data_IF_352250315583
#
_entry.id   IF_352250315583
#
_cell.length_a   1.000
_cell.length_b   1.000
_cell.length_c   1.000
_cell.angle_alpha   90.00
_cell.angle_beta   90.00
_cell.angle_gamma   90.00
#
_symmetry.space_group_name_H-M   'P 1'
#
loop_
_entity.id
_entity.type
_entity.pdbx_description
1 polymer ?
#
# COMPACT_ATOMS: atom_id res chain seq x y z
N UNK A 1 -7.75 -18.42 -44.27
CA UNK A 1 -9.16 -17.81 -43.87
C UNK A 1 -9.62 -17.66 -42.45
N UNK A 2 -8.89 -16.79 -41.60
CA UNK A 2 -9.26 -15.38 -41.80
C UNK A 2 -10.52 -15.33 -40.49
N UNK A 3 -10.43 -14.23 -39.07
CA UNK A 3 -10.97 -13.26 -38.66
C UNK A 3 -11.20 -14.14 -37.31
N UNK A 4 -10.38 -13.99 -36.04
CA UNK A 4 -10.29 -12.37 -35.47
C UNK A 4 -11.64 -12.43 -34.45
N UNK A 5 -11.11 -12.43 -32.82
CA UNK A 5 -12.12 -11.05 -31.85
C UNK A 5 -11.49 -11.26 -30.93
N UNK A 6 -10.48 -10.43 -30.83
CA UNK A 6 -9.90 -9.80 -28.97
C UNK A 6 -11.52 -8.95 -28.74
N UNK A 7 -11.36 -9.10 -27.58
CA UNK A 7 -11.65 -7.83 -26.43
C UNK A 7 -10.19 -7.53 -26.13
N UNK A 8 -9.71 -6.52 -26.50
CA UNK A 8 -9.07 -5.07 -25.62
C UNK A 8 -10.25 -4.59 -24.29
N UNK A 9 -9.64 -4.51 -23.43
CA UNK A 9 -9.92 -3.14 -22.83
C UNK A 9 -11.20 -3.07 -21.84
N UNK A 10 -10.91 -2.66 -20.38
CA UNK A 10 -11.93 -2.24 -19.37
C UNK A 10 -12.27 -2.69 -18.16
N UNK A 11 -10.83 -3.07 -17.42
CA UNK A 11 -11.29 -3.13 -15.57
C UNK A 11 -10.17 -1.92 -15.08
N UNK A 12 -9.76 -0.82 -15.81
CA UNK A 12 -9.13 0.41 -15.12
C UNK A 12 -10.22 1.81 -15.03
N UNK A 13 -11.62 1.05 -15.06
CA UNK A 13 -12.40 2.85 -15.09
C UNK A 13 -13.32 2.90 -13.77
N UNK A 14 -13.39 2.11 -12.71
CA UNK A 14 -14.13 1.60 -11.35
C UNK A 14 -13.38 2.59 -10.03
N UNK A 15 -12.23 1.83 -10.11
CA UNK A 15 -11.61 2.24 -9.15
C UNK A 15 -10.86 3.67 -9.10
N UNK A 16 -10.59 4.62 -10.09
CA UNK A 16 -10.53 6.13 -10.29
C UNK A 16 -11.62 7.12 -9.94
N UNK A 17 -13.07 6.51 -9.65
CA UNK A 17 -14.20 7.49 -9.68
C UNK A 17 -14.41 7.22 -8.11
N UNK A 18 -14.54 6.15 -7.32
CA UNK A 18 -14.53 5.96 -5.84
C UNK A 18 -13.53 6.65 -5.26
N UNK A 19 -11.61 6.76 -5.82
CA UNK A 19 -10.84 7.13 -5.14
C UNK A 19 -10.87 8.57 -5.20
N UNK A 20 -11.55 9.17 -6.07
CA UNK A 20 -12.05 10.80 -6.05
C UNK A 20 -12.96 11.55 -5.36
N UNK A 21 -13.71 10.42 -4.81
CA UNK A 21 -14.74 11.05 -4.22
C UNK A 21 -14.58 10.94 -2.20
N UNK A 22 -13.59 10.34 -2.30
CA UNK A 22 -13.62 10.27 -0.58
C UNK A 22 -12.40 11.36 0.09
N UNK A 23 -12.54 12.00 -0.72
CA UNK A 23 -11.31 13.11 -0.27
C UNK A 23 -12.40 14.45 -0.17
N UNK A 24 -13.09 14.40 1.01
CA UNK A 24 -13.71 15.86 1.55
C UNK A 24 -13.90 15.45 2.93
N UNK A 25 -12.41 15.96 3.69
CA UNK A 25 -12.71 16.21 5.13
C UNK A 25 -11.47 18.17 5.12
N UNK A 26 -11.85 18.83 6.05
CA UNK A 26 -11.46 20.21 5.73
C UNK A 26 -10.26 20.28 4.60
N UNK A 27 -10.57 20.78 3.23
CA UNK A 27 -9.47 21.39 2.36
C UNK A 27 -8.59 22.25 3.18
N UNK A 28 -8.03 22.07 3.56
CA UNK A 28 -6.72 22.83 4.24
C UNK A 28 -6.47 23.89 2.98
N UNK A 29 -6.61 24.90 2.60
CA UNK A 29 -6.85 25.72 1.36
C UNK A 29 -5.45 25.94 1.05
N UNK A 30 -4.66 24.50 0.42
CA UNK A 30 -3.00 24.70 0.37
C UNK A 30 -3.64 25.06 -1.63
N UNK A 31 -2.10 26.09 -1.61
CA UNK A 31 -2.61 27.09 -2.53
C UNK A 31 -2.25 26.10 -4.09
N UNK A 32 -3.56 26.37 -5.06
CA UNK A 32 -2.92 25.60 -6.37
C UNK A 32 -1.56 25.43 -6.68
N UNK A 33 -0.72 26.19 -6.67
CA UNK A 33 0.99 26.17 -7.05
C UNK A 33 1.52 25.41 -6.70
N UNK A 34 0.96 24.75 -4.73
CA UNK A 34 1.73 24.37 -3.94
C UNK A 34 1.28 22.76 -4.10
N UNK A 35 0.05 22.88 -4.89
CA UNK A 35 -0.78 21.22 -5.09
C UNK A 35 -0.07 20.98 -6.41
N UNK A 36 0.26 21.66 -7.15
CA UNK A 36 0.89 21.36 -8.35
C UNK A 36 2.99 21.05 -8.69
N UNK A 37 3.57 21.70 -7.45
CA UNK A 37 4.73 21.46 -7.14
C UNK A 37 4.82 19.85 -6.65
N UNK A 38 3.80 19.96 -5.60
CA UNK A 38 3.39 17.99 -5.10
C UNK A 38 3.34 17.02 -5.97
N UNK A 39 2.49 17.37 -7.10
CA UNK A 39 2.37 16.62 -8.01
C UNK A 39 3.35 16.24 -8.98
N UNK A 40 4.43 17.02 -9.75
CA UNK A 40 5.71 17.06 -10.30
C UNK A 40 6.53 16.42 -9.31
N UNK A 41 6.52 16.61 -7.86
CA UNK A 41 7.47 16.05 -7.09
C UNK A 41 7.30 14.30 -6.75
N UNK A 42 6.16 14.37 -6.77
CA UNK A 42 5.22 13.23 -6.58
C UNK A 42 5.80 12.13 -7.93
N UNK A 43 5.80 12.70 -9.30
CA UNK A 43 6.11 12.10 -10.17
C UNK A 43 7.36 11.55 -10.58
N UNK A 44 8.46 12.67 -10.29
CA UNK A 44 9.87 12.63 -10.15
C UNK A 44 10.39 11.52 -9.32
N UNK A 45 9.68 11.27 -8.09
CA UNK A 45 10.17 10.43 -7.14
C UNK A 45 9.58 9.08 -7.95
N UNK A 46 8.23 9.05 -8.37
CA UNK A 46 7.97 7.17 -8.86
C UNK A 46 8.65 7.28 -10.20
N UNK A 47 9.10 8.11 -10.85
CA UNK A 47 10.21 8.00 -11.90
C UNK A 47 12.22 7.26 -11.46
N UNK A 48 11.98 7.76 -10.15
CA UNK A 48 13.41 7.77 -9.25
C UNK A 48 13.14 5.74 -8.82
N UNK A 49 12.14 5.66 -8.37
CA UNK A 49 11.72 4.60 -8.14
C UNK A 49 11.71 3.47 -8.90
N UNK A 50 11.10 3.60 -10.15
CA UNK A 50 11.42 2.97 -11.65
C UNK A 50 13.07 2.71 -11.52
N UNK A 51 13.93 3.81 -11.38
CA UNK A 51 15.47 3.69 -12.09
C UNK A 51 16.30 3.15 -10.61
N UNK A 52 15.23 2.64 -9.85
CA UNK A 52 15.84 2.46 -8.53
C UNK A 52 16.91 3.19 -7.83
N UNK A 53 16.73 4.50 -7.89
CA UNK A 53 17.15 5.39 -6.91
C UNK A 53 16.37 5.88 -5.73
N UNK A 54 16.72 4.86 -5.10
CA UNK A 54 15.53 5.36 -4.01
C UNK A 54 15.80 6.52 -2.99
N UNK A 55 17.06 6.32 -2.54
CA UNK A 55 17.45 7.85 -1.79
C UNK A 55 17.21 8.84 -2.42
N UNK A 56 17.28 9.17 -3.59
CA UNK A 56 16.89 10.47 -4.29
C UNK A 56 15.39 10.65 -4.29
N UNK A 57 14.48 9.13 -4.37
CA UNK A 57 13.30 9.54 -4.57
C UNK A 57 12.75 9.58 -3.06
N UNK A 58 13.06 9.10 -2.03
CA UNK A 58 13.06 9.40 -0.77
C UNK A 58 13.03 10.95 -0.47
N UNK A 59 14.44 11.48 -0.99
CA UNK A 59 14.31 13.27 -0.48
C UNK A 59 13.12 13.65 -1.33
N UNK A 60 12.88 13.78 -2.56
CA UNK A 60 12.04 14.19 -3.37
C UNK A 60 10.20 14.19 -2.33
N UNK A 61 10.42 12.95 -1.83
CA UNK A 61 9.27 12.27 -0.92
C UNK A 61 9.05 13.68 0.27
N UNK A 62 10.32 13.14 1.01
CA UNK A 62 10.32 14.10 2.26
C UNK A 62 10.06 15.30 1.68
N UNK A 63 10.52 16.65 0.92
CA UNK A 63 9.57 17.71 0.61
C UNK A 63 8.63 17.82 0.09
N UNK A 64 8.01 16.44 -0.68
CA UNK A 64 6.44 16.63 -0.96
C UNK A 64 5.92 16.56 0.47
N UNK A 65 6.06 15.76 1.42
CA UNK A 65 4.97 15.45 2.51
C UNK A 65 5.19 16.88 3.43
N UNK A 66 6.60 17.49 3.34
CA UNK A 66 6.52 18.74 4.35
C UNK A 66 5.60 19.71 3.45
N UNK A 67 5.63 19.75 2.11
CA UNK A 67 4.45 20.32 1.73
C UNK A 67 3.11 19.95 1.49
N UNK A 68 2.97 18.77 2.01
CA UNK A 68 1.29 18.78 2.59
C UNK A 68 1.61 17.15 2.97
N UNK A 69 1.44 17.23 4.37
CA UNK A 69 1.19 15.86 5.32
C UNK A 69 -0.16 15.04 5.45
N UNK A 70 -1.10 15.42 4.24
CA UNK A 70 -2.30 14.74 4.49
C UNK A 70 -2.69 14.25 2.78
N UNK A 71 -1.36 13.50 1.90
CA UNK A 71 -1.77 13.04 1.11
C UNK A 71 -0.91 11.46 0.97
N UNK A 72 -1.90 10.54 1.37
CA UNK A 72 -1.71 8.86 1.40
C UNK A 72 -1.02 8.79 0.16
N UNK A 73 -1.25 9.63 -0.88
CA UNK A 73 -0.01 8.56 -2.06
C UNK A 73 1.07 9.08 -1.76
N UNK A 74 1.70 9.91 -1.17
CA UNK A 74 3.11 10.30 -1.02
C UNK A 74 3.91 9.34 -0.12
N UNK A 75 3.05 8.85 1.30
CA UNK A 75 3.26 7.81 2.54
C UNK A 75 3.65 6.37 1.62
N UNK A 76 2.40 6.73 0.62
CA UNK A 76 2.64 5.37 0.17
C UNK A 76 4.15 4.90 -0.75
N UNK A 77 4.31 5.72 -1.51
CA UNK A 77 5.59 5.73 -2.43
C UNK A 77 6.78 5.77 -1.50
N UNK A 78 6.52 6.66 -0.45
CA UNK A 78 8.21 6.85 0.45
C UNK A 78 8.17 5.23 1.39
N UNK A 79 7.20 4.56 1.87
CA UNK A 79 7.11 3.36 2.23
C UNK A 79 7.45 2.54 1.37
N UNK A 80 7.84 2.47 0.00
CA UNK A 80 7.70 1.81 -1.08
C UNK A 80 9.56 1.87 -1.01
N UNK A 81 9.91 2.98 -1.40
CA UNK A 81 11.45 3.62 -1.28
C UNK A 81 11.79 3.00 0.40
N UNK A 82 11.33 3.54 1.73
CA UNK A 82 12.06 2.85 2.62
C UNK A 82 12.11 0.99 2.91
N UNK A 83 11.34 0.30 2.02
CA UNK A 83 11.25 -1.23 2.11
C UNK A 83 12.02 -1.17 1.01
N UNK A 84 11.86 -0.76 -0.16
CA UNK A 84 13.71 -0.94 -0.90
C UNK A 84 15.25 -0.62 -0.86
N UNK A 85 15.27 0.32 0.84
CA UNK A 85 16.60 0.61 1.38
C UNK A 85 16.60 -0.38 2.55
N UNK A 86 15.63 -1.50 2.36
CA UNK A 86 15.49 -2.29 4.42
C UNK A 86 14.94 -1.80 5.44
N UNK A 87 14.41 -0.51 5.68
CA UNK A 87 13.94 0.28 6.53
C UNK A 87 12.53 0.03 6.67
N UNK A 88 11.95 -1.16 6.97
CA UNK A 88 11.57 -1.51 7.32
C UNK A 88 10.32 -1.13 8.50
N UNK A 89 11.22 -0.40 9.63
CA UNK A 89 10.20 0.29 10.51
C UNK A 89 9.61 1.54 10.40
N UNK A 90 10.48 2.14 9.63
CA UNK A 90 9.66 3.95 8.58
C UNK A 90 8.67 3.63 8.06
N UNK A 91 8.86 2.13 6.67
CA UNK A 91 8.52 2.00 6.01
C UNK A 91 6.57 1.61 6.55
N UNK A 92 6.63 0.96 7.45
CA UNK A 92 5.77 0.53 8.56
C UNK A 92 5.11 1.61 9.22
N UNK A 93 5.77 2.68 9.78
CA UNK A 93 5.32 4.55 10.03
C UNK A 93 4.14 4.53 9.06
N UNK A 94 5.05 4.52 8.10
CA UNK A 94 4.14 5.24 6.47
C UNK A 94 3.14 4.49 5.89
N UNK A 95 3.21 3.08 6.27
CA UNK A 95 2.21 1.99 6.19
C UNK A 95 0.76 3.08 6.70
N UNK A 96 1.01 2.84 8.20
CA UNK A 96 -0.13 3.15 9.17
C UNK A 96 -0.66 4.36 8.84
N UNK A 97 0.11 5.41 8.13
CA UNK A 97 -0.02 6.93 8.07
C UNK A 97 -1.02 6.72 7.09
N UNK A 98 -0.56 5.76 5.38
CA UNK A 98 -1.54 5.29 4.48
C UNK A 98 -2.90 5.09 5.30
N UNK A 99 -3.02 4.07 5.77
CA UNK A 99 -4.46 3.70 6.67
C UNK A 99 -5.56 4.50 7.36
N UNK A 100 -4.43 5.56 8.29
CA UNK A 100 -5.19 6.68 8.53
C UNK A 100 -5.73 7.59 7.71
N UNK A 101 -5.19 8.10 7.02
CA UNK A 101 -5.72 8.94 5.88
C UNK A 101 -6.67 8.19 5.22
N UNK A 102 -6.66 7.14 4.41
CA UNK A 102 -7.18 5.91 3.26
C UNK A 102 -7.24 4.29 3.72
N UNK A 103 -8.34 4.42 4.65
CA UNK A 103 -8.49 3.24 5.53
C UNK A 103 -9.61 1.90 4.38
N UNK A 104 -10.21 2.90 3.41
CA UNK A 104 -10.34 1.94 2.16
C UNK A 104 -9.33 1.68 1.19
N UNK A 105 -8.23 1.83 1.33
CA UNK A 105 -7.29 1.79 0.53
C UNK A 105 -6.43 0.71 0.85
N UNK A 106 -6.38 -0.48 0.20
CA UNK A 106 -5.66 -1.89 0.34
C UNK A 106 -4.01 -1.61 0.51
N UNK A 107 -3.67 -0.68 -0.36
CA UNK A 107 -2.42 -0.39 -0.73
C UNK A 107 -1.75 -0.22 1.29
N UNK A 108 -2.30 0.38 2.02
CA UNK A 108 -1.54 0.62 2.66
C UNK A 108 -1.62 -0.97 3.55
N UNK A 109 -2.48 -1.63 4.14
CA UNK A 109 -2.05 -2.78 4.23
C UNK A 109 -1.05 -3.95 3.79
N UNK A 110 -0.96 -3.31 2.21
CA UNK A 110 -0.76 -4.15 1.87
C UNK A 110 1.31 -4.08 2.35
N UNK A 111 1.06 -3.03 2.17
CA UNK A 111 2.99 -2.47 3.17
C UNK A 111 3.63 -2.37 4.22
N UNK A 112 2.37 -1.92 5.25
CA UNK A 112 2.15 -2.57 6.17
C UNK A 112 2.69 -4.23 6.89
N UNK A 113 1.73 -5.25 5.60
CA UNK A 113 1.97 -6.68 5.74
C UNK A 113 3.38 -6.74 5.77
N UNK A 114 3.55 -6.26 4.27
CA UNK A 114 5.06 -6.42 3.39
C UNK A 114 6.19 -5.72 4.58
N UNK A 115 6.02 -4.93 5.40
CA UNK A 115 7.28 -4.57 6.36
C UNK A 115 7.24 -4.87 7.40
N UNK A 116 6.34 -5.20 7.98
CA UNK A 116 6.24 -6.16 9.67
C UNK A 116 6.52 -8.03 8.83
N UNK A 117 6.89 -7.92 7.73
CA UNK A 117 7.38 -9.61 7.58
C UNK A 117 8.82 -9.23 7.27
N UNK A 118 9.26 -8.67 6.65
CA UNK A 118 10.87 -8.84 7.12
C UNK A 118 11.21 -7.85 8.13
N UNK A 119 10.36 -7.29 8.85
CA UNK A 119 10.95 -7.04 10.38
C UNK A 119 10.56 -8.71 11.09
N UNK A 120 10.44 -9.57 10.72
CA UNK A 120 10.03 -10.82 11.17
C UNK A 120 9.11 -11.13 12.41
N UNK A 121 7.92 -9.75 12.20
CA UNK A 121 6.92 -9.93 12.79
C UNK A 121 5.78 -10.00 12.12
N UNK A 122 6.23 -11.33 11.99
CA UNK A 122 4.68 -12.41 10.80
C UNK A 122 3.68 -12.38 11.34
N UNK A 123 2.87 -12.48 12.70
CA UNK A 123 1.79 -12.07 13.24
C UNK A 123 1.14 -10.98 13.28
N UNK A 124 2.09 -9.74 13.22
CA UNK A 124 1.56 -8.61 12.78
C UNK A 124 1.35 -8.45 11.15
N UNK A 125 1.88 -8.82 10.47
CA UNK A 125 1.91 -9.29 8.90
C UNK A 125 1.16 -9.62 8.33
N UNK A 126 0.45 -10.67 8.72
CA UNK A 126 -0.71 -11.67 8.98
C UNK A 126 -2.07 -10.96 9.55
N UNK A 127 -2.04 -10.32 10.08
CA UNK A 127 -3.08 -9.61 10.47
C UNK A 127 -3.26 -8.22 9.75
N UNK A 128 -2.24 -7.45 9.30
CA UNK A 128 -2.58 -5.98 8.49
C UNK A 128 -2.69 -6.88 6.79
N UNK A 129 -2.22 -8.22 6.35
CA UNK A 129 -2.69 -8.88 5.37
C UNK A 129 -4.23 -9.37 5.43
N UNK A 130 -4.31 -9.71 6.61
CA UNK A 130 -6.27 -10.17 6.94
C UNK A 130 -7.00 -9.10 6.82
N UNK A 131 -6.03 -7.88 7.23
CA UNK A 131 -7.45 -6.32 7.06
C UNK A 131 -7.42 -6.21 5.60
N UNK A 132 -6.45 -6.38 5.15
CA UNK A 132 -6.24 -6.08 3.52
C UNK A 132 -7.85 -6.91 2.83
N UNK A 133 -7.53 -8.04 3.01
CA UNK A 133 -8.14 -9.00 2.47
C UNK A 133 -9.84 -8.66 2.87
N UNK A 134 -10.25 -7.96 3.98
CA UNK A 134 -11.47 -7.52 4.23
C UNK A 134 -11.93 -6.45 3.44
N UNK A 135 -10.85 -5.63 2.72
CA UNK A 135 -11.08 -4.55 1.71
C UNK A 135 -11.67 -5.54 0.39
N UNK A 136 -10.66 -6.16 -0.05
CA UNK A 136 -10.65 -7.10 -0.90
C UNK A 136 -10.22 -8.40 -1.28
N UNK A 137 -11.03 -9.58 -1.07
CA UNK A 137 -10.86 -10.84 -0.74
C UNK A 137 -10.71 -11.85 -1.61
N UNK A 138 -10.68 -11.33 -3.25
CA UNK A 138 -9.84 -11.78 -4.17
C UNK A 138 -8.90 -11.14 -4.31
N UNK A 139 -8.07 -10.70 -3.85
CA UNK A 139 -6.84 -10.37 -3.92
C UNK A 139 -5.57 -11.25 -3.68
N UNK A 140 -5.14 -11.96 -5.12
CA UNK A 140 -3.97 -12.80 -4.82
C UNK A 140 -2.79 -12.49 -4.02
N UNK A 141 -2.15 -11.06 -4.25
CA UNK A 141 -1.09 -10.99 -3.52
C UNK A 141 -1.14 -10.63 -2.34
N UNK A 142 -2.35 -10.55 -1.49
CA UNK A 142 -2.73 -10.11 -0.10
C UNK A 142 -2.69 -11.87 0.13
N UNK A 143 -3.70 -12.33 -0.18
CA UNK A 143 -3.90 -13.83 -0.22
C UNK A 143 -2.51 -14.32 -0.07
N UNK A 144 -1.52 -14.42 -1.08
CA UNK A 144 -0.47 -14.95 -0.49
C UNK A 144 0.64 -14.40 0.86
N UNK A 145 0.78 -13.16 0.44
CA UNK A 145 1.44 -12.79 1.69
C UNK A 145 0.82 -12.64 3.58
N UNK A 146 -0.63 -13.32 3.02
CA UNK A 146 -1.39 -13.63 4.83
C UNK A 146 -0.78 -15.04 4.70
N UNK A 147 -1.22 -16.17 3.89
CA UNK A 147 -0.22 -17.35 3.84
C UNK A 147 1.14 -17.80 4.37
N UNK A 148 1.83 -16.66 3.20
CA UNK A 148 3.18 -16.99 3.37
C UNK A 148 3.72 -16.43 5.26
N UNK A 149 2.91 -15.64 5.67
CA UNK A 149 2.97 -14.91 7.15
C UNK A 149 2.74 -16.13 8.02
N UNK A 150 1.79 -16.49 7.92
CA UNK A 150 0.66 -17.75 8.76
C UNK A 150 1.12 -18.62 8.41
N UNK A 151 2.16 -19.59 7.57
CA UNK A 151 2.90 -20.49 7.40
C UNK A 151 4.23 -20.51 8.28
N UNK A 152 5.15 -19.22 8.35
CA UNK A 152 6.39 -19.18 9.17
C UNK A 152 5.58 -18.66 10.68
N UNK A 153 4.37 -17.82 10.79
CA UNK A 153 3.62 -17.81 12.48
C UNK A 153 4.41 -19.59 12.82
N UNK A 154 3.45 -20.64 12.00
CA UNK A 154 3.18 -22.25 12.35
C UNK A 154 4.66 -22.91 12.55
N UNK A 155 5.43 -22.43 11.58
CA UNK A 155 6.91 -22.64 12.13
C UNK A 155 7.69 -22.69 13.54
N UNK A 156 6.67 -21.58 14.44
CA UNK A 156 7.38 -21.43 16.04
C UNK A 156 8.17 -20.11 15.46
N UNK A 157 7.41 -18.68 15.01
CA UNK A 157 7.34 -17.82 15.37
C UNK A 157 6.02 -16.70 15.74
N UNK A 158 5.97 -16.76 17.11
CA UNK A 158 4.75 -16.51 18.07
C UNK A 158 3.34 -16.44 17.05
N UNK A 159 2.51 -17.17 17.89
CA UNK A 159 1.31 -16.59 16.76
C UNK A 159 0.70 -15.48 18.39
N UNK A 160 -0.28 -13.94 18.21
CA UNK A 160 -0.80 -14.03 19.29
C UNK A 160 -1.93 -14.71 19.93
N UNK A 161 -2.11 -14.80 20.63
CA UNK A 161 -3.31 -15.73 21.45
C UNK A 161 -5.00 -15.38 20.14
N UNK A 162 -5.22 -14.54 19.86
CA UNK A 162 -6.49 -13.58 19.24
C UNK A 162 -6.12 -14.42 17.68
N UNK A 163 -5.19 -14.89 17.08
CA UNK A 163 -5.32 -14.55 15.50
C UNK A 163 -6.06 -15.55 14.93
N UNK A 164 -7.53 -15.09 14.48
CA UNK A 164 -8.55 -16.27 14.21
C UNK A 164 -8.01 -16.52 12.95
N UNK A 165 -7.71 -17.74 12.44
CA UNK A 165 -7.12 -18.00 10.87
C UNK A 165 -8.70 -18.27 9.88
N UNK A 166 -9.94 -17.96 10.42
CA UNK A 166 -10.90 -18.93 10.03
C UNK A 166 -11.61 -17.55 9.14
N UNK A 167 -11.11 -16.18 9.20
CA UNK A 167 -12.20 -15.29 9.00
C UNK A 167 -11.45 -14.81 7.50
N UNK A 168 -10.54 -15.62 6.95
CA UNK A 168 -10.44 -14.82 5.66
C UNK A 168 -11.39 -15.98 4.71
N UNK A 169 -12.59 -16.15 4.37
CA UNK A 169 -13.79 -16.76 3.75
C UNK A 169 -12.77 -17.73 2.86
N UNK A 170 -12.19 -18.80 3.47
CA UNK A 170 -11.88 -19.89 2.58
C UNK A 170 -12.45 -20.70 1.88
N UNK A 171 -13.22 -20.27 0.96
CA UNK A 171 -14.57 -20.80 -0.09
C UNK A 171 -13.38 -20.73 -1.68
N UNK A 172 -12.50 -20.76 -1.82
CA UNK A 172 -12.23 -20.97 -3.35
C UNK A 172 -12.22 -22.60 -3.17
N UNK A 173 -13.70 -23.24 -3.35
CA UNK A 173 -13.60 -24.39 -4.26
C UNK A 173 -13.09 -24.31 -5.65
#
# INVERSE_FOLDING_TARGET
MSKAFLPSSGAGGVQKKEEEKLLDKPKLKVDPRILKKISVLRQKAKDLLSQKKFEEALALLDTAIELNSTSYKLYRLRSIALSCLQQYERAAIDADRVIELAPSVMDGYYHKGFALFYMQDYAGAAHAFQSGLRLNPTDKTLRQGFWDAVSLVAQGRTCPENFDFDDVSITNR
#
